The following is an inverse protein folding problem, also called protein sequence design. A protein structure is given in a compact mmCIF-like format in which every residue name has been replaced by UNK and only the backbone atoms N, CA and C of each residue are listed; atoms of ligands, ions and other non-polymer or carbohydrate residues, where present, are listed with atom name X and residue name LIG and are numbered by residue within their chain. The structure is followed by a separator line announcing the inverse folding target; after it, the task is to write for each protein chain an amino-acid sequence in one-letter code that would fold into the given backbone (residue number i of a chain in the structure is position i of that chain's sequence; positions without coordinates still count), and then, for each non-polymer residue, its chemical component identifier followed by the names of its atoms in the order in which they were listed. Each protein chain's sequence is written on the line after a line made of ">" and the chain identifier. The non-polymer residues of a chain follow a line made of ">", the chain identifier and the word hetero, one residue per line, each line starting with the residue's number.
data_IF_411386774543
#
_entry.id   IF_411386774543
#
_cell.length_a   1.000
_cell.length_b   1.000
_cell.length_c   1.000
_cell.angle_alpha   90.00
_cell.angle_beta   90.00
_cell.angle_gamma   90.00
#
_symmetry.space_group_name_H-M   'P 1'
#
loop_
_entity.id
_entity.type
_entity.pdbx_description
1 polymer ?
#
# COMPACT_ATOMS: atom_id res chain seq x y z
N UNK A 1 -13.82 -7.47 13.30
CA UNK A 1 -14.34 -7.49 11.50
C UNK A 1 -13.35 -6.40 11.36
N UNK A 2 -13.39 -5.04 11.49
CA UNK A 2 -12.54 -3.99 11.28
C UNK A 2 -11.39 -3.42 11.29
N UNK A 3 -10.57 -4.36 12.28
CA UNK A 3 -9.09 -4.43 12.94
C UNK A 3 -8.32 -5.42 11.95
N UNK A 4 -9.25 -6.95 11.59
CA UNK A 4 -8.50 -7.72 10.67
C UNK A 4 -8.20 -6.77 8.73
N UNK A 5 -9.04 -5.59 8.74
CA UNK A 5 -9.43 -4.51 7.52
C UNK A 5 -8.27 -3.87 7.37
N UNK A 6 -8.71 -2.79 8.36
CA UNK A 6 -7.21 -2.08 8.28
C UNK A 6 -5.57 -2.80 8.61
N UNK A 7 -5.15 -4.34 9.04
CA UNK A 7 -4.30 -4.93 8.45
C UNK A 7 -3.69 -5.61 7.14
N UNK A 8 -5.23 -5.76 6.74
CA UNK A 8 -5.01 -6.44 5.33
C UNK A 8 -4.60 -5.14 4.47
N UNK A 9 -5.09 -3.54 4.57
CA UNK A 9 -4.54 -2.66 4.25
C UNK A 9 -2.98 -2.30 4.65
N UNK A 10 -3.02 -2.15 5.58
CA UNK A 10 -1.38 -1.95 5.82
C UNK A 10 -0.59 -3.25 5.12
N UNK A 11 -0.82 -4.22 5.14
CA UNK A 11 0.10 -5.44 4.41
C UNK A 11 0.13 -5.02 2.88
N UNK A 12 -0.79 -4.46 2.28
CA UNK A 12 -0.87 -4.25 0.89
C UNK A 12 -0.35 -2.82 0.36
N UNK A 13 -0.58 -1.78 1.45
CA UNK A 13 0.52 -0.59 0.81
C UNK A 13 1.91 -0.56 1.40
N UNK A 14 2.46 -1.33 2.40
CA UNK A 14 3.81 -1.24 2.85
C UNK A 14 4.99 -1.49 1.48
N UNK A 15 4.71 -2.64 1.02
CA UNK A 15 5.41 -2.77 -0.70
C UNK A 15 5.30 -1.96 -1.60
N UNK A 16 4.08 -1.98 -1.85
CA UNK A 16 3.97 -0.32 -3.04
C UNK A 16 4.80 0.54 -2.49
N UNK A 17 4.58 1.14 -1.28
CA UNK A 17 5.22 2.32 -0.75
C UNK A 17 6.68 1.85 -0.84
N UNK A 18 7.09 1.32 -0.62
CA UNK A 18 8.61 0.30 -0.31
C UNK A 18 9.36 1.01 -2.04
N UNK A 19 8.41 0.42 -2.89
CA UNK A 19 8.41 0.32 -4.21
C UNK A 19 8.60 1.51 -4.92
N UNK A 20 7.43 2.64 -4.08
CA UNK A 20 7.53 4.26 -4.41
C UNK A 20 8.89 5.25 -3.93
N UNK A 21 9.56 4.61 -2.96
CA UNK A 21 10.53 5.16 -2.18
C UNK A 21 11.84 5.06 -2.97
N UNK A 22 12.22 3.34 -3.46
CA UNK A 22 13.41 2.96 -4.02
C UNK A 22 13.27 3.89 -5.60
N UNK A 23 11.45 4.45 -6.28
CA UNK A 23 11.75 5.12 -7.32
C UNK A 23 11.43 6.33 -7.22
N UNK A 24 11.93 6.94 -6.08
CA UNK A 24 11.26 8.55 -6.19
C UNK A 24 11.89 9.89 -7.33
N UNK A 25 12.98 9.48 -7.75
CA UNK A 25 13.87 9.68 -8.83
C UNK A 25 12.48 10.30 -9.99
N UNK A 26 11.32 9.42 -10.04
CA UNK A 26 10.27 8.90 -10.80
C UNK A 26 8.83 9.58 -10.58
N UNK A 27 9.06 10.45 -9.45
CA UNK A 27 7.80 10.73 -8.52
C UNK A 27 8.13 12.72 -8.74
N UNK A 28 6.69 13.18 -9.02
CA UNK A 28 6.59 14.32 -8.88
C UNK A 28 6.91 15.18 -7.93
N UNK A 29 7.28 16.18 -6.90
CA UNK A 29 7.09 16.84 -5.66
C UNK A 29 6.60 16.67 -4.98
N UNK A 30 5.04 16.60 -5.26
CA UNK A 30 4.09 16.06 -4.46
C UNK A 30 3.31 15.21 -4.31
N UNK A 31 3.61 14.54 -5.00
CA UNK A 31 3.87 12.60 -5.01
C UNK A 31 5.12 12.35 -3.48
N UNK A 32 6.19 12.69 -3.64
CA UNK A 32 7.51 12.11 -2.52
C UNK A 32 6.60 12.82 -1.77
N UNK A 33 6.37 14.16 -1.30
CA UNK A 33 5.49 14.33 0.09
C UNK A 33 4.50 13.60 0.40
N UNK A 34 3.52 13.10 -0.60
CA UNK A 34 2.55 12.11 -0.13
C UNK A 34 3.04 10.74 0.58
N UNK A 35 3.88 10.25 -0.56
CA UNK A 35 4.61 9.12 -0.21
C UNK A 35 5.51 8.34 0.88
N UNK A 36 5.98 10.21 1.44
CA UNK A 36 6.96 9.90 2.43
C UNK A 36 6.57 10.55 3.64
N UNK A 37 5.25 11.90 3.69
CA UNK A 37 5.02 12.20 4.40
C UNK A 37 3.28 11.60 5.07
N UNK A 38 2.95 11.09 3.81
CA UNK A 38 1.48 9.80 4.14
C UNK A 38 1.84 8.95 5.00
N UNK A 39 2.86 8.27 5.04
CA UNK A 39 3.06 7.16 5.94
C UNK A 39 2.78 7.40 7.01
N UNK A 40 3.63 8.51 7.95
CA UNK A 40 3.00 8.35 9.59
C UNK A 40 1.84 8.86 9.60
N UNK A 41 1.36 9.90 8.80
CA UNK A 41 0.02 10.47 8.81
C UNK A 41 -1.09 8.80 8.72
N UNK A 42 -1.21 8.04 7.71
CA UNK A 42 -1.96 6.73 7.84
C UNK A 42 -2.08 5.99 9.07
N UNK A 43 -0.38 5.69 9.16
CA UNK A 43 -0.13 5.20 10.57
C UNK A 43 -1.14 5.30 11.99
N UNK A 44 -0.65 6.61 11.92
CA UNK A 44 -1.52 7.43 13.22
C UNK A 44 -3.08 7.09 13.14
N UNK A 45 -3.86 7.55 11.54
CA UNK A 45 -5.54 6.80 11.53
C UNK A 45 -5.57 5.65 12.02
N UNK A 46 -4.75 4.79 11.98
CA UNK A 46 -5.10 3.41 12.23
C UNK A 46 -5.79 3.29 13.63
N UNK A 47 -4.80 3.98 14.52
CA UNK A 47 -5.19 4.19 15.90
C UNK A 47 -5.91 4.65 16.44
N UNK A 48 -7.08 5.50 15.72
CA UNK A 48 -7.82 6.31 15.95
C UNK A 48 -9.63 5.88 15.26
N UNK A 49 -9.76 4.71 15.05
CA UNK A 49 -10.61 3.68 15.08
C UNK A 49 -11.74 3.84 13.39
N UNK A 50 -12.64 3.43 12.85
CA UNK A 50 -13.35 2.80 11.49
C UNK A 50 -13.59 4.15 10.95
N UNK A 51 -13.46 5.00 10.95
CA UNK A 51 -13.88 6.33 10.88
C UNK A 51 -13.19 6.97 9.62
N UNK A 52 -11.87 6.19 9.47
CA UNK A 52 -10.30 6.79 8.54
C UNK A 52 -10.26 5.60 7.52
N UNK A 53 -11.05 4.88 7.75
CA UNK A 53 -11.43 3.57 6.46
C UNK A 53 -11.33 4.16 4.80
N UNK A 54 -12.14 5.74 5.10
CA UNK A 54 -12.37 5.94 3.43
C UNK A 54 -11.00 6.52 3.13
N UNK A 55 -10.44 7.70 3.67
CA UNK A 55 -9.25 8.24 3.51
C UNK A 55 -8.05 7.06 3.21
N UNK A 56 -8.41 6.25 4.06
CA UNK A 56 -7.19 5.15 3.87
C UNK A 56 -7.11 4.27 2.96
N UNK A 57 -8.33 4.53 2.28
CA UNK A 57 -8.82 3.70 0.83
C UNK A 57 -8.38 4.59 -0.33
N UNK A 58 -8.46 6.13 -0.14
CA UNK A 58 -8.48 6.77 -1.00
C UNK A 58 -6.60 6.54 -0.81
N UNK A 59 -5.70 6.93 -0.14
CA UNK A 59 -4.76 6.51 0.01
C UNK A 59 -3.66 5.29 -0.66
N UNK A 60 -4.34 4.03 -0.70
CA UNK A 60 -4.04 3.08 -1.03
C UNK A 60 -4.13 3.27 -2.99
N UNK A 61 -5.67 3.47 -3.45
CA UNK A 61 -5.78 3.95 -4.74
C UNK A 61 -4.69 5.48 -5.05
N UNK A 62 -4.54 6.28 -4.72
CA UNK A 62 -3.55 6.64 -5.11
C UNK A 62 -1.64 6.47 -5.20
N UNK A 63 -1.60 5.31 -4.00
CA UNK A 63 -0.63 4.51 -4.32
C UNK A 63 -0.23 3.42 -5.39
N UNK A 64 -1.55 3.21 -5.65
CA UNK A 64 -1.57 2.19 -7.05
C UNK A 64 -1.24 2.54 -8.08
N UNK A 65 -2.07 4.16 -8.49
CA UNK A 65 -1.62 4.72 -9.53
C UNK A 65 -0.37 5.30 -10.24
N UNK A 66 0.12 5.87 -8.34
CA UNK A 66 0.92 6.23 -8.80
C UNK A 66 2.44 4.94 -9.17
N UNK A 67 2.34 3.90 -8.54
CA UNK A 67 3.34 2.37 -9.18
C UNK A 67 2.69 2.46 -10.27
N UNK A 68 1.62 2.46 -10.60
CA UNK A 68 1.24 1.82 -12.29
C UNK A 68 2.22 2.94 -13.10
N UNK A 69 2.02 4.23 -12.90
CA UNK A 69 2.41 5.37 -13.73
C UNK A 69 3.69 5.36 -13.48
N UNK A 70 4.84 4.91 -12.36
CA UNK A 70 6.22 4.45 -12.68
C UNK A 70 6.29 3.52 -13.13
N UNK A 71 5.94 2.24 -13.10
CA UNK A 71 6.11 1.17 -13.96
C UNK A 71 6.12 1.16 -15.12
N UNK A 72 4.75 2.17 -15.53
CA UNK A 72 4.85 2.90 -17.45
C UNK A 72 5.74 3.61 -18.05
N UNK A 73 6.58 3.94 -16.79
CA UNK A 73 7.64 4.83 -17.10
C UNK A 73 8.47 4.30 -17.54
N UNK A 74 9.03 3.08 -16.74
CA UNK A 74 10.17 2.33 -16.91
C UNK A 74 10.20 1.41 -17.71
N UNK A 75 8.90 1.41 -18.77
CA UNK A 75 8.60 0.25 -19.46
C UNK A 75 8.43 -1.17 -19.32
N UNK A 76 8.82 -1.62 -17.84
CA UNK A 76 8.53 -2.91 -16.90
C UNK A 76 6.65 -3.12 -16.37
N UNK A 77 6.14 -3.31 -17.98
CA UNK A 77 4.62 -3.54 -17.90
C UNK A 77 4.46 -4.90 -16.81
N UNK A 78 5.09 -6.04 -17.76
CA UNK A 78 5.18 -6.89 -17.02
C UNK A 78 5.18 -7.67 -15.81
N UNK A 79 6.36 -6.94 -15.17
CA UNK A 79 6.58 -6.81 -13.74
C UNK A 79 5.17 -6.47 -13.21
N UNK A 80 4.88 -5.40 -13.56
CA UNK A 80 3.78 -4.66 -12.73
C UNK A 80 2.82 -6.13 -12.35
N UNK A 81 2.29 -6.74 -13.11
CA UNK A 81 1.16 -7.42 -12.80
C UNK A 81 1.22 -8.82 -11.79
N UNK A 82 2.69 -9.01 -11.95
CA UNK A 82 4.01 -9.97 -10.99
C UNK A 82 3.83 -9.18 -9.67
N UNK A 83 4.37 -8.00 -9.51
CA UNK A 83 4.54 -7.30 -8.29
C UNK A 83 3.03 -7.49 -7.81
N UNK A 84 2.21 -6.99 -8.56
CA UNK A 84 0.40 -6.91 -7.57
C UNK A 84 0.47 -8.17 -7.28
N UNK A 85 0.51 -8.85 -8.40
CA UNK A 85 0.05 -10.93 -7.81
C UNK A 85 0.90 -11.50 -6.42
N UNK A 86 2.85 -10.59 -6.41
CA UNK A 86 3.06 -11.13 -5.46
C UNK A 86 2.89 -10.14 -3.68
N UNK A 87 2.65 -8.74 -4.66
CA UNK A 87 2.30 -8.52 -3.06
C UNK A 87 0.42 -9.18 -2.44
N UNK A 88 -0.58 -9.36 -3.53
CA UNK A 88 -1.47 -9.94 -3.15
C UNK A 88 -1.04 -11.26 -2.61
N UNK A 89 -0.41 -12.37 -2.97
CA UNK A 89 0.08 -13.46 -2.33
C UNK A 89 0.82 -13.57 -0.99
N UNK A 90 1.21 -12.35 -0.08
CA UNK A 90 2.11 -11.93 0.71
C UNK A 90 1.16 -11.38 1.82
N UNK A 91 -0.16 -10.79 1.37
CA UNK A 91 -1.18 -9.95 1.89
C UNK A 91 -1.85 -11.33 2.71
N UNK A 92 -1.95 -12.61 1.35
CA UNK A 92 -3.27 -13.39 1.64
C UNK A 92 -2.59 -14.37 2.30
N UNK A 93 -1.21 -14.82 2.65
CA UNK A 93 -0.70 -15.61 3.88
C UNK A 93 -0.83 -15.07 4.83
N UNK A 94 -0.43 -13.59 5.29
CA UNK A 94 -0.29 -13.20 6.40
C UNK A 94 -2.06 -12.93 6.82
N UNK A 95 -2.97 -12.89 5.94
CA UNK A 95 -4.06 -12.45 6.29
C UNK A 95 -4.85 -14.05 6.92
N UNK A 96 -4.20 -15.11 6.19
CA UNK A 96 -4.76 -16.76 6.38
C UNK A 96 -3.50 -16.82 7.96
N UNK A 97 -2.30 -16.86 8.08
CA UNK A 97 -1.71 -16.94 9.17
C UNK A 97 -2.29 -16.08 10.45
N UNK A 98 -2.64 -14.85 9.90
CA UNK A 98 -2.87 -14.17 11.23
C UNK A 98 -4.78 -14.68 11.36
N UNK A 99 -5.97 -15.30 10.79
CA UNK A 99 -7.17 -15.41 11.36
C UNK A 99 -6.40 -17.10 11.89
N UNK A 100 -5.66 -17.79 11.08
CA UNK A 100 -5.65 -19.14 12.14
C UNK A 100 -4.66 -19.04 13.51
N UNK A 101 -3.88 -18.00 14.11
CA UNK A 101 -3.53 -17.76 14.92
C UNK A 101 -4.29 -17.02 15.79
N UNK A 102 -5.62 -16.33 15.50
CA UNK A 102 -6.33 -15.96 16.70
C UNK A 102 -7.55 -17.11 17.15
N UNK A 103 -7.22 -18.13 16.46
CA UNK A 103 -8.25 -19.30 17.32
C UNK A 103 -6.84 -20.41 18.14
#
# INVERSE_FOLDING_TARGET
>A
MGENLWFFIFYFDAPILLYLWIHLAYLRAFEKWIAIGGVPLYYCLILVGGWWLLPAFAYLIFLLFVSYRVFRIKKERDYFLFFIFLVFIIVFFNFIYHIFNQY
#
